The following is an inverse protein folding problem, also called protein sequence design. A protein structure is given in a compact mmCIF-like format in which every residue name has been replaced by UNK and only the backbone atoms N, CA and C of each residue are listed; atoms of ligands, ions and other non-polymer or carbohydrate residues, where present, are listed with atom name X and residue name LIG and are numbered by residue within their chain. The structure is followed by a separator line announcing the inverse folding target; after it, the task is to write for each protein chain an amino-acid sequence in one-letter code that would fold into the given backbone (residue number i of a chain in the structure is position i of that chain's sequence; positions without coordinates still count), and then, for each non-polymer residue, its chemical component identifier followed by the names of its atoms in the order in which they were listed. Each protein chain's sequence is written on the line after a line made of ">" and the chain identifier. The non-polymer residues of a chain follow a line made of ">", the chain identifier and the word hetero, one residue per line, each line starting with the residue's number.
data_IF_137866627979
#
_entry.id   IF_137866627979
#
_cell.length_a   1.000
_cell.length_b   1.000
_cell.length_c   1.000
_cell.angle_alpha   90.00
_cell.angle_beta   90.00
_cell.angle_gamma   90.00
#
_symmetry.space_group_name_H-M   'P 1'
#
loop_
_entity.id
_entity.type
_entity.pdbx_description
1 polymer ?
#
# COMPACT_ATOMS: atom_id res chain seq x y z
N UNK A 1 14.15 -66.04 25.88
CA UNK A 1 14.65 -64.82 26.36
C UNK A 1 15.21 -63.60 25.21
N UNK A 2 15.89 -64.15 24.03
CA UNK A 2 16.33 -63.21 23.32
C UNK A 2 15.42 -62.66 22.09
N UNK A 3 14.09 -63.50 21.99
CA UNK A 3 12.87 -62.70 20.71
C UNK A 3 11.93 -61.66 21.90
N UNK A 4 11.73 -62.12 23.06
CA UNK A 4 10.98 -61.03 23.73
C UNK A 4 11.76 -59.45 23.89
N UNK A 5 12.99 -59.20 23.67
CA UNK A 5 13.65 -57.74 23.99
C UNK A 5 13.56 -57.96 22.66
N UNK A 6 13.68 -58.30 21.02
CA UNK A 6 13.69 -57.88 20.11
C UNK A 6 12.10 -57.43 19.59
N UNK A 7 10.85 -57.89 20.50
CA UNK A 7 9.49 -57.40 20.11
C UNK A 7 9.69 -56.51 21.06
N UNK A 8 10.55 -56.19 22.20
CA UNK A 8 10.00 -54.96 22.99
C UNK A 8 10.51 -54.03 22.41
N UNK A 9 11.66 -53.62 21.90
CA UNK A 9 12.68 -52.90 20.95
C UNK A 9 12.24 -52.19 20.02
N UNK A 10 11.15 -53.44 19.00
CA UNK A 10 10.48 -53.02 17.76
C UNK A 10 9.09 -52.15 18.20
N UNK A 11 8.84 -52.26 19.50
CA UNK A 11 7.51 -51.63 20.23
C UNK A 11 8.27 -50.34 20.58
N UNK A 12 9.00 -50.07 21.31
CA UNK A 12 9.94 -48.65 21.59
C UNK A 12 9.92 -47.88 20.13
N UNK A 13 10.64 -48.58 19.49
CA UNK A 13 11.11 -47.92 18.45
C UNK A 13 9.85 -47.14 17.52
N UNK A 14 8.48 -48.06 17.10
CA UNK A 14 7.14 -47.82 16.97
C UNK A 14 6.35 -46.56 17.58
N UNK A 15 6.64 -46.85 18.75
CA UNK A 15 6.10 -45.40 19.78
C UNK A 15 6.87 -44.29 19.45
N UNK A 16 8.31 -44.42 19.39
CA UNK A 16 8.93 -43.09 18.92
C UNK A 16 8.96 -42.61 17.46
N UNK A 17 8.81 -43.30 16.63
CA UNK A 17 8.13 -42.89 15.21
C UNK A 17 7.06 -42.13 15.21
N UNK A 18 6.27 -43.06 16.13
CA UNK A 18 4.72 -42.30 15.98
C UNK A 18 4.46 -40.83 16.96
N UNK A 19 5.47 -41.23 17.95
CA UNK A 19 5.38 -39.41 18.27
C UNK A 19 6.06 -38.45 17.99
N UNK A 20 7.09 -38.81 17.22
CA UNK A 20 8.23 -37.75 16.86
C UNK A 20 7.34 -37.37 15.29
N UNK A 21 6.51 -37.97 14.59
CA UNK A 21 5.36 -37.87 13.50
C UNK A 21 4.19 -36.70 14.37
N UNK A 22 3.89 -37.11 15.53
CA UNK A 22 2.62 -36.31 16.47
C UNK A 22 3.29 -34.76 16.30
N UNK A 23 4.73 -34.78 17.31
CA UNK A 23 5.42 -33.24 17.76
C UNK A 23 5.37 -32.63 15.94
N UNK A 24 6.20 -33.49 15.50
CA UNK A 24 6.42 -33.17 14.13
C UNK A 24 5.38 -31.80 12.64
N UNK A 25 3.90 -32.28 13.11
CA UNK A 25 3.32 -31.94 12.58
C UNK A 25 2.52 -30.53 13.60
N UNK A 26 2.49 -30.55 14.70
CA UNK A 26 1.98 -29.71 15.65
C UNK A 26 3.11 -28.63 15.33
N UNK A 27 4.18 -28.83 15.56
CA UNK A 27 5.43 -27.77 15.36
C UNK A 27 4.85 -27.12 14.08
N UNK A 28 4.85 -28.28 12.78
CA UNK A 28 4.64 -27.48 10.92
C UNK A 28 3.11 -26.50 11.20
N UNK A 29 2.20 -26.74 11.91
CA UNK A 29 0.88 -26.18 12.08
C UNK A 29 1.45 -24.66 12.68
N UNK A 30 2.22 -25.16 13.90
CA UNK A 30 2.13 -23.24 14.83
C UNK A 30 3.26 -22.56 13.91
N UNK A 31 4.29 -23.18 13.40
CA UNK A 31 5.06 -22.34 12.56
C UNK A 31 4.19 -21.87 11.32
N UNK A 32 3.25 -22.10 10.78
CA UNK A 32 2.54 -21.45 9.57
C UNK A 32 1.33 -20.81 10.22
N UNK A 33 0.94 -20.73 11.42
CA UNK A 33 -0.19 -19.60 12.31
C UNK A 33 0.96 -18.95 12.29
N UNK A 34 2.16 -18.74 12.74
CA UNK A 34 2.95 -17.68 13.18
C UNK A 34 3.71 -16.98 11.92
N UNK A 35 3.78 -17.22 11.26
CA UNK A 35 3.74 -17.20 9.87
C UNK A 35 2.86 -16.39 8.90
N UNK A 36 1.45 -16.60 9.40
CA UNK A 36 0.39 -16.20 8.80
C UNK A 36 0.48 -14.76 9.44
N UNK A 37 0.33 -14.54 10.95
CA UNK A 37 0.24 -13.35 11.84
C UNK A 37 1.65 -12.37 11.04
N UNK A 38 2.66 -13.05 11.14
CA UNK A 38 3.57 -12.08 10.61
C UNK A 38 3.49 -11.46 9.27
N UNK A 39 2.63 -12.18 8.37
CA UNK A 39 2.26 -11.64 7.44
C UNK A 39 1.34 -10.40 7.49
N UNK A 40 0.15 -10.93 8.26
CA UNK A 40 -0.48 -9.99 8.62
C UNK A 40 -0.08 -8.53 9.53
N UNK A 41 0.58 -8.81 9.97
CA UNK A 41 1.42 -7.37 10.73
C UNK A 41 2.48 -6.63 10.07
N UNK A 42 2.70 -7.07 8.87
CA UNK A 42 3.23 -6.54 7.72
C UNK A 42 2.27 -5.40 6.83
N UNK A 43 1.17 -6.09 6.23
CA UNK A 43 0.14 -5.63 5.63
C UNK A 43 -0.27 -5.03 6.63
N UNK A 44 -0.72 -4.55 7.78
CA UNK A 44 -1.33 -3.67 8.50
C UNK A 44 -0.07 -2.38 8.09
N UNK A 45 1.08 -2.41 8.73
CA UNK A 45 1.93 -1.56 8.76
C UNK A 45 1.78 -0.60 7.34
N UNK A 46 1.95 -1.46 6.15
CA UNK A 46 1.70 -0.84 4.98
C UNK A 46 0.66 0.23 4.68
N UNK A 47 -0.64 -0.66 5.47
CA UNK A 47 -1.89 -0.62 4.97
C UNK A 47 -1.99 0.97 5.97
N UNK A 48 -1.17 1.43 6.78
CA UNK A 48 -1.19 2.85 8.27
C UNK A 48 -0.50 3.52 6.98
N UNK A 49 1.19 2.85 7.05
CA UNK A 49 1.93 3.54 5.91
C UNK A 49 1.35 4.92 4.79
N UNK A 50 -0.01 3.95 3.89
CA UNK A 50 -0.70 4.37 3.26
C UNK A 50 -1.89 5.52 3.26
N UNK A 51 -2.34 5.32 4.69
CA UNK A 51 -3.57 6.20 5.78
C UNK A 51 -2.82 7.55 5.91
N UNK A 52 -1.43 7.53 6.33
CA UNK A 52 -0.39 8.42 6.86
C UNK A 52 0.06 9.49 5.16
N UNK A 53 -0.15 9.05 4.25
CA UNK A 53 0.67 9.14 2.69
C UNK A 53 -0.57 10.24 2.38
N UNK A 54 -1.58 9.55 2.22
CA UNK A 54 -2.77 9.89 1.15
C UNK A 54 -3.31 11.68 1.71
N UNK A 55 -3.31 11.94 2.78
CA UNK A 55 -3.33 13.28 3.44
C UNK A 55 -2.26 14.13 2.83
N UNK A 56 -0.85 14.09 2.52
CA UNK A 56 0.27 14.29 1.90
C UNK A 56 -0.13 14.36 0.20
N UNK A 57 -0.36 13.50 0.27
CA UNK A 57 -0.63 13.20 -1.34
C UNK A 57 -2.00 14.05 -1.48
N UNK A 58 -3.16 14.46 -1.28
CA UNK A 58 -4.55 15.39 -1.50
C UNK A 58 -3.66 16.89 -1.45
N UNK A 59 -2.96 17.01 -0.38
CA UNK A 59 -2.32 18.25 -0.10
C UNK A 59 -1.61 18.80 -1.25
N UNK A 60 -0.78 18.26 -1.91
CA UNK A 60 0.10 18.17 -2.63
C UNK A 60 -0.69 18.34 -3.98
N UNK A 61 -1.62 18.08 -4.39
CA UNK A 61 -2.83 17.80 -5.72
C UNK A 61 -3.24 18.99 -5.25
N UNK A 62 -3.99 19.13 -4.36
CA UNK A 62 -4.75 20.75 -3.94
C UNK A 62 -4.15 21.85 -4.22
N UNK A 63 -2.75 21.93 -3.71
CA UNK A 63 -1.93 22.74 -4.23
C UNK A 63 -1.68 23.31 -5.73
N UNK A 64 -1.47 22.14 -6.56
CA UNK A 64 -1.52 22.42 -7.74
C UNK A 64 -2.46 22.95 -8.50
N UNK A 65 -3.60 22.11 -8.17
CA UNK A 65 -4.91 22.42 -8.56
C UNK A 65 -5.38 24.02 -8.26
N UNK A 66 -4.88 24.21 -6.90
CA UNK A 66 -5.65 25.66 -6.35
C UNK A 66 -4.55 26.63 -7.76
N UNK A 67 -2.73 26.39 -8.00
CA UNK A 67 -2.44 26.98 -8.83
C UNK A 67 -3.33 27.30 -10.31
N UNK A 68 -3.09 25.97 -10.70
CA UNK A 68 -4.24 26.03 -12.04
C UNK A 68 -5.61 26.73 -12.04
N UNK A 69 -5.83 26.85 -11.18
CA UNK A 69 -7.15 27.33 -11.12
C UNK A 69 -7.00 29.36 -11.30
N UNK A 70 -5.70 29.41 -10.48
CA UNK A 70 -5.50 30.72 -10.99
C UNK A 70 -5.01 31.23 -12.18
N UNK A 71 -4.03 30.89 -12.60
CA UNK A 71 -4.19 30.38 -14.50
C UNK A 71 -5.20 30.39 -15.15
N UNK A 72 -5.70 29.38 -15.02
CA UNK A 72 -7.50 29.35 -15.76
C UNK A 72 -8.24 30.62 -15.71
N UNK A 73 -8.21 31.33 -14.75
CA UNK A 73 -8.94 32.69 -14.01
C UNK A 73 -8.09 33.56 -14.92
N UNK A 74 -7.06 34.07 -14.83
CA UNK A 74 -6.12 34.76 -15.28
C UNK A 74 -6.31 34.59 -17.15
N UNK A 75 -6.16 33.60 -17.42
CA UNK A 75 -6.16 33.39 -18.98
C UNK A 75 -8.09 33.52 -19.46
N UNK A 76 -8.86 32.88 -18.78
CA UNK A 76 -10.29 33.44 -19.26
C UNK A 76 -10.48 35.00 -18.76
N UNK A 77 -10.26 36.13 -18.21
CA UNK A 77 -10.10 37.25 -18.34
C UNK A 77 -9.21 37.67 -18.68
N UNK A 78 -7.91 37.38 -19.30
CA UNK A 78 -7.24 38.06 -20.23
C UNK A 78 -7.82 38.10 -21.93
N UNK A 79 -8.60 36.82 -21.90
CA UNK A 79 -9.75 36.46 -23.23
C UNK A 79 -10.52 37.13 -22.94
N UNK A 80 -11.42 37.67 -22.31
CA UNK A 80 -12.61 38.47 -21.83
C UNK A 80 -12.21 39.67 -22.04
N UNK A 81 -10.98 40.48 -22.03
CA UNK A 81 -10.67 41.96 -21.78
C UNK A 81 -10.24 41.97 -23.24
N UNK A 82 -9.64 40.71 -24.15
CA UNK A 82 -9.53 41.17 -25.48
C UNK A 82 -10.44 40.96 -26.07
N UNK A 83 -11.64 40.12 -25.51
CA UNK A 83 -13.38 40.29 -26.25
C UNK A 83 -13.53 41.51 -26.53
N UNK A 84 -13.63 42.17 -25.20
CA UNK A 84 -14.27 43.01 -24.80
C UNK A 84 -13.76 44.73 -25.29
N UNK A 85 -12.24 44.83 -25.95
CA UNK A 85 -11.47 45.81 -26.41
C UNK A 85 -12.01 46.17 -26.76
N UNK A 86 -12.73 47.76 -27.13
CA UNK A 86 -13.21 48.28 -28.36
C UNK A 86 -12.62 49.08 -29.47
N UNK A 87 -11.23 49.48 -29.01
CA UNK A 87 -10.28 50.40 -29.91
C UNK A 87 -9.20 49.42 -30.43
N UNK A 88 -8.76 50.30 -31.45
CA UNK A 88 -7.42 49.42 -31.70
C UNK A 88 -6.42 49.50 -31.22
N UNK A 89 -5.91 50.78 -30.33
CA UNK A 89 -5.06 49.92 -29.12
C UNK A 89 -5.53 49.43 -27.92
N UNK A 90 -6.76 49.35 -27.51
CA UNK A 90 -6.87 48.39 -26.29
C UNK A 90 -6.65 47.40 -26.59
N UNK A 91 -6.86 46.12 -27.70
CA UNK A 91 -7.12 45.14 -28.30
C UNK A 91 -5.37 44.59 -28.68
N UNK A 92 -4.17 45.69 -28.71
CA UNK A 92 -2.98 45.41 -28.70
C UNK A 92 -2.43 45.07 -27.08
N UNK A 93 -3.50 46.08 -26.27
CA UNK A 93 -2.82 45.77 -24.91
C UNK A 93 -3.06 44.76 -24.10
N UNK A 94 -4.41 44.44 -24.70
CA UNK A 94 -5.14 43.15 -24.21
C UNK A 94 -4.21 42.05 -24.37
N UNK A 95 -3.60 41.91 -25.76
CA UNK A 95 -3.25 40.86 -26.05
C UNK A 95 -1.88 40.71 -25.68
N UNK A 96 -1.24 42.23 -25.13
CA UNK A 96 -0.10 41.91 -24.21
C UNK A 96 -0.32 41.12 -23.05
N UNK A 97 -1.58 40.81 -22.33
CA UNK A 97 -1.59 40.83 -21.05
C UNK A 97 -1.99 38.68 -21.43
N UNK A 98 -2.08 38.54 -22.63
CA UNK A 98 -2.59 37.09 -22.86
C UNK A 98 -0.97 36.25 -22.84
#
# INVERSE_FOLDING_TARGET
>A
MKKGWIVLIAVVLLAVIIGGMYVSARNTMVRKSEEIKSDWAQVSVVLERRADLIPNLVATVKGVAAQEVTVFTAVANARANLMNAQTPKDKIAANQQL
#
